data_IF_252414677476
#
_entry.id   IF_252414677476
#
_cell.length_a   1.000
_cell.length_b   1.000
_cell.length_c   1.000
_cell.angle_alpha   90.00
_cell.angle_beta   90.00
_cell.angle_gamma   90.00
#
_symmetry.space_group_name_H-M   'P 1'
#
loop_
_entity.id
_entity.type
_entity.pdbx_description
1 polymer ?
#
# COMPACT_ATOMS: atom_id res chain seq x y z
N UNK A 1 -20.69 -22.87 -1.41
CA UNK A 1 -19.52 -21.80 -1.09
C UNK A 1 -19.50 -21.16 -1.98
N UNK A 2 -19.55 -19.41 -2.31
CA UNK A 2 -19.05 -18.85 -2.96
C UNK A 2 -17.27 -19.00 -3.59
N UNK A 3 -16.94 -19.38 -4.62
CA UNK A 3 -15.69 -20.00 -4.72
C UNK A 3 -15.05 -18.23 -4.85
N UNK A 4 -14.18 -17.60 -3.48
CA UNK A 4 -13.42 -16.54 -3.33
C UNK A 4 -12.35 -16.48 -4.21
N UNK A 5 -11.76 -15.88 -5.11
CA UNK A 5 -10.32 -16.05 -5.59
C UNK A 5 -8.90 -16.02 -4.78
N UNK A 6 -7.98 -16.69 -5.29
CA UNK A 6 -7.17 -17.01 -4.16
C UNK A 6 -6.54 -15.60 -3.84
N UNK A 7 -6.33 -14.68 -4.66
CA UNK A 7 -5.81 -13.51 -4.38
C UNK A 7 -6.44 -12.43 -3.16
N UNK A 8 -7.69 -13.07 -3.25
CA UNK A 8 -8.21 -12.13 -1.87
C UNK A 8 -8.27 -13.29 -0.65
N UNK A 9 -8.55 -14.22 -0.72
CA UNK A 9 -8.16 -15.47 0.54
C UNK A 9 -7.12 -15.30 1.33
N UNK A 10 -5.77 -15.20 0.05
CA UNK A 10 -4.28 -15.58 0.74
C UNK A 10 -4.06 -13.95 0.81
N UNK A 11 -5.05 -12.64 0.73
CA UNK A 11 -4.30 -11.62 0.83
C UNK A 11 -3.62 -11.18 1.73
N UNK A 12 -2.52 -10.91 2.74
CA UNK A 12 -1.92 -10.77 4.17
C UNK A 12 -2.82 -9.84 4.89
N UNK A 13 -2.88 -10.27 6.58
CA UNK A 13 -3.45 -9.73 6.95
C UNK A 13 -3.03 -8.83 8.00
N UNK A 14 -1.50 -9.33 8.29
CA UNK A 14 -0.61 -8.77 9.29
C UNK A 14 0.36 -8.10 8.12
N UNK A 15 1.82 -7.66 9.00
CA UNK A 15 2.81 -7.70 8.52
C UNK A 15 3.54 -9.01 8.80
N UNK A 16 3.27 -9.85 9.29
CA UNK A 16 4.20 -11.06 9.56
C UNK A 16 3.87 -12.04 7.94
N UNK A 17 2.45 -11.92 7.47
CA UNK A 17 2.30 -12.36 6.43
C UNK A 17 2.78 -11.88 5.23
N UNK A 18 3.13 -11.02 5.36
CA UNK A 18 3.88 -10.35 3.99
C UNK A 18 5.41 -11.12 3.45
N UNK A 19 5.17 -11.14 2.06
CA UNK A 19 6.10 -11.96 2.00
C UNK A 19 7.44 -11.08 0.99
N UNK A 20 8.53 -11.32 1.12
CA UNK A 20 9.41 -10.50 0.20
C UNK A 20 9.43 -9.11 0.52
N UNK A 21 9.14 -8.61 1.59
CA UNK A 21 8.73 -6.89 2.18
C UNK A 21 9.43 -7.05 3.56
N UNK A 22 10.27 -7.53 3.98
CA UNK A 22 10.97 -7.46 4.99
C UNK A 22 11.22 -6.42 5.73
N UNK A 23 11.94 -5.67 4.83
CA UNK A 23 12.69 -4.31 5.13
C UNK A 23 11.65 -2.98 5.33
N UNK A 24 10.23 -3.26 4.33
CA UNK A 24 9.18 -2.19 4.33
C UNK A 24 9.11 -2.46 5.81
N UNK A 25 7.70 -3.82 5.99
CA UNK A 25 7.33 -3.83 6.96
C UNK A 25 7.67 -3.91 8.12
N UNK A 26 9.69 -4.02 8.63
CA UNK A 26 10.43 -3.97 9.75
C UNK A 26 10.62 -2.42 10.27
N UNK A 27 10.44 -1.74 8.83
CA UNK A 27 11.08 0.31 8.87
C UNK A 27 9.54 0.35 9.67
N UNK A 28 8.37 -0.27 9.01
CA UNK A 28 6.93 0.48 9.45
C UNK A 28 6.46 0.14 11.17
N UNK A 29 6.78 -1.06 11.27
CA UNK A 29 6.48 -1.78 12.61
C UNK A 29 7.65 -1.23 13.81
N UNK A 30 9.05 -0.72 13.52
CA UNK A 30 9.82 -0.39 14.35
C UNK A 30 9.35 1.37 14.99
N UNK A 31 8.79 2.10 13.52
CA UNK A 31 8.06 3.52 13.94
C UNK A 31 6.65 3.78 14.73
N UNK A 32 5.79 2.51 14.09
CA UNK A 32 4.98 2.37 15.25
C UNK A 32 4.72 1.83 17.03
N UNK A 33 6.06 0.89 17.17
CA UNK A 33 6.42 1.01 18.11
C UNK A 33 7.25 1.72 19.20
N UNK A 34 8.21 2.99 18.13
CA UNK A 34 8.57 4.65 18.47
C UNK A 34 7.83 5.21 19.06
N UNK A 35 6.37 5.20 18.05
CA UNK A 35 5.37 6.31 18.60
C UNK A 35 6.09 7.64 17.39
N UNK A 36 6.46 7.13 16.46
CA UNK A 36 7.23 8.54 15.33
C UNK A 36 6.72 8.01 14.31
N UNK A 37 5.61 7.75 13.97
CA UNK A 37 4.87 7.46 12.43
C UNK A 37 4.97 9.25 11.77
N UNK A 38 5.64 9.12 10.69
CA UNK A 38 5.31 10.23 9.82
C UNK A 38 4.24 10.62 9.16
N UNK A 39 4.08 11.66 8.64
CA UNK A 39 2.64 11.71 7.99
C UNK A 39 2.20 11.65 6.59
N UNK A 40 3.41 11.11 6.00
CA UNK A 40 3.48 10.78 4.22
C UNK A 40 4.59 9.97 4.08
N UNK A 41 3.95 8.83 3.07
CA UNK A 41 4.51 7.63 2.77
C UNK A 41 4.36 7.53 1.77
N UNK A 42 5.45 7.16 0.41
CA UNK A 42 5.37 6.78 -0.57
C UNK A 42 5.79 5.59 -1.00
N UNK A 43 5.10 4.31 -1.39
CA UNK A 43 5.05 3.16 -1.57
C UNK A 43 5.32 3.06 -3.29
N UNK A 44 6.38 2.61 -3.72
CA UNK A 44 7.08 2.60 -4.93
C UNK A 44 7.16 0.99 -5.59
N UNK A 45 6.94 0.74 -6.60
CA UNK A 45 7.25 -0.83 -6.77
C UNK A 45 5.87 -1.22 -8.09
N UNK A 46 6.51 -2.48 -9.03
CA UNK A 46 5.73 -3.09 -9.70
C UNK A 46 4.47 -3.61 -9.28
N UNK A 47 3.33 -3.55 -10.21
CA UNK A 47 2.21 -4.13 -9.66
C UNK A 47 2.29 -5.51 -9.25
N UNK A 48 0.94 -5.89 -7.91
CA UNK A 48 0.98 -7.15 -7.13
C UNK A 48 2.19 -7.17 -6.14
N UNK A 49 3.29 -5.95 -6.07
CA UNK A 49 3.79 -6.45 -4.80
C UNK A 49 3.43 -6.28 -3.39
N UNK A 50 2.16 -6.25 -3.02
CA UNK A 50 1.52 -5.97 -2.08
C UNK A 50 1.53 -4.57 -1.10
N UNK A 51 2.03 -3.12 -1.98
CA UNK A 51 1.69 -2.04 -1.70
C UNK A 51 0.50 -1.71 -1.14
N UNK A 52 -0.57 -1.59 -1.06
CA UNK A 52 -1.89 -1.40 -1.43
C UNK A 52 -2.76 -2.16 0.09
N UNK A 53 -2.05 -3.70 0.28
CA UNK A 53 -2.11 -4.54 1.24
C UNK A 53 -1.19 -4.23 2.60
N UNK A 54 -0.05 -3.78 2.12
CA UNK A 54 0.62 -3.16 3.44
C UNK A 54 0.34 -1.94 3.86
N UNK A 55 -0.10 -1.06 3.02
CA UNK A 55 -0.97 0.13 3.49
C UNK A 55 -1.82 0.09 4.56
N UNK A 56 -3.07 -1.30 3.54
CA UNK A 56 -3.96 -1.01 5.12
C UNK A 56 -3.63 -1.84 6.25
N UNK A 57 -2.42 -2.69 6.09
CA UNK A 57 -1.83 -3.58 7.50
C UNK A 57 -1.38 -2.37 8.86
N UNK A 58 -0.88 -1.35 7.77
CA UNK A 58 -0.41 -0.23 8.51
C UNK A 58 -1.01 0.35 8.99
N UNK A 59 -2.58 1.04 8.80
CA UNK A 59 -3.63 1.66 9.21
C UNK A 59 -4.22 0.94 10.45
N UNK A 60 -4.60 -0.53 10.39
CA UNK A 60 -4.90 -1.44 11.02
C UNK A 60 -3.50 -1.91 12.19
N UNK A 61 -2.52 -1.79 11.94
CA UNK A 61 -1.74 -1.59 13.32
C UNK A 61 -1.17 -0.36 14.07
N UNK A 62 -2.51 0.45 13.16
CA UNK A 62 -2.19 1.77 13.80
C UNK A 62 -3.90 1.95 14.51
N UNK A 63 -4.55 1.17 14.70
CA UNK A 63 -5.85 0.93 14.66
C UNK A 63 -6.59 1.45 14.34
N UNK A 64 -6.45 2.19 13.12
CA UNK A 64 -7.47 3.08 12.25
C UNK A 64 -8.51 2.39 12.19
N UNK A 65 -10.05 3.21 12.18
CA UNK A 65 -10.90 2.00 11.90
C UNK A 65 -11.47 2.77 10.47
N UNK A 66 -12.17 1.62 9.94
CA UNK A 66 -12.91 1.77 8.41
C UNK A 66 -13.63 3.05 8.11
N UNK A 67 -14.01 3.84 9.26
CA UNK A 67 -14.89 5.28 9.42
C UNK A 67 -13.67 6.16 8.72
N UNK A 68 -12.64 5.54 9.62
CA UNK A 68 -11.39 6.73 9.21
C UNK A 68 -10.19 6.51 8.24
N UNK A 69 -10.41 5.13 7.25
CA UNK A 69 -9.62 4.69 6.28
C UNK A 69 -10.54 5.00 5.00
N UNK A 70 -9.63 5.97 4.31
CA UNK A 70 -10.54 6.44 2.98
C UNK A 70 -8.88 5.93 1.88
N UNK A 71 -9.70 5.05 0.92
CA UNK A 71 -8.74 4.51 -0.37
C UNK A 71 -9.41 5.04 -1.10
N UNK A 72 -8.29 5.62 -1.99
CA UNK A 72 -8.42 6.65 -3.50
C UNK A 72 -7.79 5.70 -4.45
N UNK A 73 -8.25 5.18 -5.65
CA UNK A 73 -7.51 5.29 -6.46
C UNK A 73 -7.86 6.44 -7.75
N UNK A 74 -6.55 6.71 -7.73
CA UNK A 74 -5.78 8.12 -8.38
C UNK A 74 -6.10 7.72 -10.25
N UNK A 75 -6.14 6.26 -10.86
CA UNK A 75 -6.60 5.86 -11.82
C UNK A 75 -8.16 6.68 -12.31
N UNK A 76 -8.97 6.65 -11.36
CA UNK A 76 -10.22 7.20 -11.45
C UNK A 76 -10.94 8.57 -10.71
N UNK A 77 -9.94 8.88 -9.74
CA UNK A 77 -10.14 10.25 -8.76
C UNK A 77 -9.09 10.71 -9.14
N UNK A 78 -8.43 11.66 -10.38
CA UNK A 78 -7.47 12.31 -10.79
C UNK A 78 -7.43 13.76 -11.05
N UNK A 79 -8.11 14.19 -10.74
CA UNK A 79 -8.83 15.60 -11.04
C UNK A 79 -8.55 16.55 -9.59
N UNK A 80 -8.08 18.19 -10.19
CA UNK A 80 -8.00 18.74 -8.98
C UNK A 80 -9.29 19.18 -7.76
N UNK A 81 -10.12 19.02 -8.41
CA UNK A 81 -11.69 18.71 -7.47
C UNK A 81 -12.02 17.69 -6.52
N UNK A 82 -10.95 16.69 -7.20
CA UNK A 82 -10.99 15.43 -5.98
C UNK A 82 -10.32 15.49 -5.18
N UNK A 83 -8.70 16.14 -5.25
CA UNK A 83 -8.17 16.26 -4.50
C UNK A 83 -8.19 17.53 -3.38
N UNK A 84 -9.25 18.47 -4.10
CA UNK A 84 -9.41 19.73 -3.35
C UNK A 84 -10.67 19.26 -2.15
N UNK A 85 -11.63 18.34 -2.18
CA UNK A 85 -12.63 17.44 -1.42
C UNK A 85 -11.76 16.87 -0.76
N UNK A 86 -10.81 16.13 -0.89
CA UNK A 86 -9.99 15.09 -0.34
C UNK A 86 -9.33 16.31 0.86
N UNK A 87 -9.05 17.46 0.48
CA UNK A 87 -8.08 18.73 1.29
C UNK A 87 -9.22 19.34 2.27
N UNK A 88 -10.16 19.58 1.86
CA UNK A 88 -11.37 20.06 2.95
C UNK A 88 -11.68 18.86 4.33
N UNK A 89 -11.81 17.31 3.50
CA UNK A 89 -11.66 16.11 5.08
C UNK A 89 -10.93 15.96 5.75
N UNK A 90 -9.34 16.02 5.17
CA UNK A 90 -8.28 15.82 5.93
C UNK A 90 -8.47 16.78 7.18
N UNK A 91 -9.27 18.03 6.97
CA UNK A 91 -9.00 19.11 8.23
C UNK A 91 -9.99 18.78 8.99
N UNK A 92 -11.20 17.87 8.74
CA UNK A 92 -12.15 17.36 9.70
C UNK A 92 -11.52 16.44 10.90
N UNK A 93 -11.60 16.30 12.48
CA UNK A 93 -11.31 15.10 12.86
C UNK A 93 -11.80 13.61 12.90
N UNK A 94 -10.74 12.85 13.27
CA UNK A 94 -11.33 11.50 13.07
C UNK A 94 -12.61 11.00 13.86
N UNK A 95 -13.20 10.36 13.06
CA UNK A 95 -14.50 9.44 13.87
C UNK A 95 -14.53 8.58 15.30
N UNK A 96 -13.48 8.39 15.43
CA UNK A 96 -13.02 7.31 16.71
C UNK A 96 -11.49 6.63 16.92
N UNK A 97 -10.63 6.61 15.97
CA UNK A 97 -9.15 6.62 15.53
C UNK A 97 -8.18 7.59 15.94
N UNK A 98 -7.59 7.42 16.08
CA UNK A 98 -6.31 8.02 16.55
C UNK A 98 -5.58 8.91 15.27
N UNK A 99 -6.20 8.31 13.73
CA UNK A 99 -5.58 9.07 12.36
C UNK A 99 -6.95 8.88 11.62
N UNK A 100 -6.84 9.81 10.83
CA UNK A 100 -7.43 9.31 9.37
C UNK A 100 -6.61 9.09 8.50
N UNK A 101 -6.67 8.13 7.85
CA UNK A 101 -5.48 7.38 6.71
C UNK A 101 -6.17 7.39 5.49
N UNK A 102 -5.12 7.97 4.38
CA UNK A 102 -5.31 7.75 3.55
C UNK A 102 -4.36 6.88 2.25
N UNK A 103 -5.20 5.78 1.63
CA UNK A 103 -4.25 5.62 0.73
C UNK A 103 -4.96 6.23 -0.65
N UNK A 104 -3.92 6.49 -1.47
CA UNK A 104 -3.94 7.32 -2.66
C UNK A 104 -3.35 5.82 -3.72
N UNK A 105 -3.89 5.12 -4.30
CA UNK A 105 -3.38 3.55 -4.69
C UNK A 105 -3.06 4.70 -6.24
N UNK A 106 -2.06 3.79 -7.52
CA UNK A 106 -2.29 4.09 -8.67
C UNK A 106 -1.27 6.02 -8.93
N UNK A 107 -0.99 6.76 -7.42
CA UNK A 107 -0.93 8.50 -7.12
C UNK A 107 -0.07 8.90 -8.34
N UNK A 108 0.71 7.87 -9.50
CA UNK A 108 1.17 8.77 -10.63
C UNK A 108 0.00 8.92 -11.62
N UNK A 109 -1.40 8.57 -11.52
CA UNK A 109 -2.14 9.33 -12.34
C UNK A 109 -2.68 10.45 -12.06
N UNK A 110 -2.12 11.24 -10.96
CA UNK A 110 -3.00 12.38 -10.66
C UNK A 110 -2.39 13.33 -11.66
N UNK A 111 -3.10 14.26 -12.14
CA UNK A 111 -3.13 15.42 -12.97
C UNK A 111 -1.92 16.33 -12.29
N UNK A 112 -1.61 16.95 -13.29
CA UNK A 112 -0.44 18.36 -12.84
C UNK A 112 -1.07 19.15 -11.47
N UNK A 113 -2.42 19.61 -11.89
CA UNK A 113 -3.24 20.23 -10.94
C UNK A 113 -3.75 19.84 -9.73
N UNK A 114 -3.94 18.51 -9.76
CA UNK A 114 -3.85 18.02 -8.59
C UNK A 114 -2.56 17.12 -7.94
N UNK A 115 -1.70 17.41 -8.28
CA UNK A 115 -0.27 17.29 -7.54
C UNK A 115 -0.22 18.82 -7.02
N UNK A 116 -0.26 19.85 -7.51
CA UNK A 116 -0.13 21.20 -6.94
C UNK A 116 -1.05 21.61 -5.67
N UNK A 117 -2.07 20.90 -5.89
CA UNK A 117 -3.38 20.99 -5.03
C UNK A 117 -3.23 20.44 -3.52
N UNK A 118 -2.76 19.24 -3.45
CA UNK A 118 -1.49 18.16 -2.40
C UNK A 118 -0.92 18.59 -2.13
N UNK A 119 0.46 19.22 -2.85
CA UNK A 119 1.67 19.87 -1.79
C UNK A 119 1.63 20.53 -0.53
N UNK A 120 0.46 21.61 -1.03
CA UNK A 120 -0.02 22.17 0.59
C UNK A 120 -0.49 21.62 1.95
N UNK A 121 -1.32 20.31 1.36
CA UNK A 121 -1.68 19.15 2.45
C UNK A 121 -0.24 18.73 2.70
N UNK A 122 0.19 18.02 1.80
CA UNK A 122 1.71 17.53 2.28
C UNK A 122 2.99 18.48 3.02
N UNK A 123 2.90 19.77 2.92
CA UNK A 123 3.50 20.46 3.61
C UNK A 123 3.48 21.23 4.82
N UNK A 124 1.92 20.63 5.13
CA UNK A 124 1.09 21.29 6.54
C UNK A 124 -0.06 20.52 6.91
N UNK A 125 0.11 19.46 6.97
CA UNK A 125 -0.38 18.23 7.42
C UNK A 125 -0.93 18.19 8.90
N UNK A 126 -2.63 18.03 9.58
CA UNK A 126 -3.06 17.92 10.22
C UNK A 126 -2.43 16.68 11.02
N UNK A 127 -2.20 16.99 12.45
CA UNK A 127 -1.34 16.20 13.42
C UNK A 127 -1.68 14.77 13.06
N UNK A 128 -3.23 14.41 12.79
CA UNK A 128 -4.32 13.32 12.76
C UNK A 128 -3.85 12.81 11.25
N UNK A 129 -3.81 13.21 10.37
CA UNK A 129 -3.69 12.75 9.18
C UNK A 129 -2.72 12.28 8.74
N UNK A 130 -2.69 11.12 7.89
CA UNK A 130 -1.52 9.96 7.56
C UNK A 130 -1.92 9.78 6.20
N UNK A 131 -1.05 9.86 5.15
CA UNK A 131 -0.72 9.75 3.79
C UNK A 131 -0.65 8.83 3.16
N UNK A 132 -0.68 7.38 2.52
CA UNK A 132 0.12 6.46 2.02
C UNK A 132 -0.05 6.34 0.51
N UNK A 133 1.34 7.35 -0.20
CA UNK A 133 0.61 7.14 -1.51
C UNK A 133 1.32 6.34 -2.48
N UNK A 134 0.55 5.19 -3.15
CA UNK A 134 1.07 3.75 -3.79
C UNK A 134 1.37 4.28 -5.32
N UNK A 135 2.54 3.80 -6.10
CA UNK A 135 2.85 3.83 -7.69
C UNK A 135 3.41 2.13 -7.75
N UNK A 136 3.10 2.43 -9.08
CA UNK A 136 4.04 1.27 -10.40
C UNK A 136 4.84 2.36 -11.27
N UNK A 137 4.99 3.71 -10.60
CA UNK A 137 5.94 4.43 -11.50
C UNK A 137 6.26 5.87 -10.76
N UNK A 138 7.15 5.83 -9.88
CA UNK A 138 8.10 6.62 -9.34
C UNK A 138 8.20 7.62 -10.05
N UNK A 139 8.93 7.85 -11.27
CA UNK A 139 9.64 8.46 -11.73
C UNK A 139 8.94 9.85 -12.56
N UNK A 140 7.13 9.58 -12.48
CA UNK A 140 6.13 10.29 -12.72
C UNK A 140 5.80 11.03 -11.85
N UNK A 141 6.01 10.81 -10.56
CA UNK A 141 5.72 11.26 -8.97
C UNK A 141 6.71 12.54 -9.09
N UNK A 142 5.84 13.76 -8.60
CA UNK A 142 6.64 14.92 -8.71
C UNK A 142 8.04 15.30 -7.76
N UNK A 143 9.33 15.46 -7.66
CA UNK A 143 10.28 15.26 -7.04
C UNK A 143 9.98 16.05 -5.56
N UNK A 144 8.85 17.04 -5.77
CA UNK A 144 8.39 17.74 -4.68
C UNK A 144 7.15 17.50 -4.25
N UNK A 145 6.84 16.11 -4.47
CA UNK A 145 6.10 15.27 -3.72
C UNK A 145 7.32 14.22 -2.92
N UNK A 146 7.77 13.96 -3.57
CA UNK A 146 8.80 12.77 -3.55
C UNK A 146 10.13 12.91 -1.89
N UNK A 147 10.16 14.44 -1.80
CA UNK A 147 10.74 14.89 -0.97
C UNK A 147 10.23 15.51 0.31
N UNK A 148 8.79 15.37 0.16
CA UNK A 148 7.64 15.33 1.40
C UNK A 148 7.37 13.75 2.23
N UNK A 149 7.81 12.84 1.42
CA UNK A 149 7.51 11.49 1.39
C UNK A 149 8.03 10.58 2.30
N UNK A 150 8.29 9.37 2.80
CA UNK A 150 9.49 8.48 3.00
C UNK A 150 8.93 8.07 2.14
N UNK A 151 9.53 7.58 1.41
CA UNK A 151 10.14 6.65 0.38
C UNK A 151 10.21 5.36 0.78
N UNK A 152 9.57 4.41 0.30
CA UNK A 152 9.74 2.63 0.26
C UNK A 152 9.41 2.21 -0.88
N UNK A 153 10.69 1.57 -1.45
CA UNK A 153 11.15 0.43 -2.60
C UNK A 153 10.08 -0.84 -2.47
N UNK A 154 9.31 -1.52 -3.34
CA UNK A 154 8.99 -2.43 -3.03
C UNK A 154 9.70 -3.48 -4.15
N UNK A 155 9.97 -3.97 -3.59
CA UNK A 155 11.42 -5.54 -4.73
C UNK A 155 10.46 -6.91 -4.83
N UNK A 156 10.52 -6.76 -5.94
CA UNK A 156 9.91 -8.68 -6.35
C UNK A 156 10.61 -9.45 -5.72
N UNK A 157 9.82 -10.28 -5.25
CA UNK A 157 9.81 -11.74 -4.25
C UNK A 157 11.10 -12.48 -4.75
N UNK A 158 11.84 -13.02 -4.32
CA UNK A 158 13.21 -14.06 -5.01
C UNK A 158 12.20 -15.36 -5.62
N UNK A 159 12.97 -15.76 -6.39
CA UNK A 159 11.86 -16.60 -7.27
C UNK A 159 12.12 -18.01 -5.94
N UNK A 160 13.27 -18.18 -5.41
CA UNK A 160 12.75 -19.24 -4.42
C UNK A 160 11.14 -18.73 -2.85
N UNK A 161 11.27 -17.81 -2.80
CA UNK A 161 10.24 -17.01 -1.94
C UNK A 161 9.21 -17.08 -2.71
N UNK A 162 8.71 -17.11 -3.91
CA UNK A 162 7.29 -17.31 -4.77
C UNK A 162 7.08 -18.69 -4.88
N UNK A 163 8.33 -19.74 -5.10
CA UNK A 163 7.79 -21.35 -5.13
C UNK A 163 7.36 -21.55 -4.13
N UNK A 164 8.24 -21.22 -2.59
CA UNK A 164 7.54 -21.67 -1.51
C UNK A 164 6.58 -21.45 -0.84
N UNK A 165 6.00 -19.95 -1.31
CA UNK A 165 4.24 -19.40 -1.35
C UNK A 165 3.62 -20.52 -1.88
N UNK A 166 3.94 -20.55 -3.75
CA UNK A 166 3.09 -21.43 -4.53
C UNK A 166 2.68 -22.81 -3.66
N UNK A 167 3.58 -23.31 -3.25
CA UNK A 167 3.67 -24.75 -2.60
C UNK A 167 2.78 -24.39 -1.34
N UNK A 168 2.58 -23.30 -0.13
CA UNK A 168 2.17 -23.42 0.74
C UNK A 168 0.45 -22.99 0.59
N UNK A 169 0.31 -22.35 -0.54
CA UNK A 169 -1.19 -22.45 -1.11
C UNK A 169 -1.65 -23.64 -1.99
N UNK A 170 -1.03 -24.04 -2.40
CA UNK A 170 -1.22 -25.63 -3.10
C UNK A 170 -1.65 -26.26 -2.08
N UNK A 171 -1.01 -26.24 -1.04
CA UNK A 171 -1.39 -27.73 0.16
C UNK A 171 -2.21 -27.14 0.75
N UNK A 172 -2.56 -25.78 0.90
CA UNK A 172 -3.33 -25.36 1.87
C UNK A 172 -5.16 -25.52 0.35
N UNK A 173 -5.14 -25.63 -0.25
CA UNK A 173 -6.41 -25.57 -1.67
C UNK A 173 -6.56 -27.48 -1.90
N UNK A 174 -5.16 -28.12 -1.16
CA UNK A 174 -5.10 -29.26 -1.24
C UNK A 174 -4.85 -29.90 -2.48
N UNK A 175 -3.75 -29.33 -3.41
CA UNK A 175 -3.87 -29.37 -4.51
C UNK A 175 -1.78 -29.79 -4.05
N UNK A 176 -1.88 -31.24 -5.11
CA UNK A 176 -0.73 -31.32 -5.16
C UNK A 176 0.25 -31.21 -6.34
N UNK A 177 1.11 -30.14 -6.44
CA UNK A 177 1.83 -29.52 -7.79
C UNK A 177 2.88 -31.10 -8.00
N UNK A 178 2.88 -30.92 -9.56
CA UNK A 178 3.56 -31.85 -10.40
C UNK A 178 6.07 -31.31 -9.92
N UNK A 179 6.71 -31.85 -10.22
CA UNK A 179 7.87 -31.41 -10.35
C UNK A 179 7.98 -30.15 -11.26
N UNK A 180 8.83 -29.26 -10.64
CA UNK A 180 8.64 -27.96 -11.43
C UNK A 180 7.48 -26.87 -11.73
N UNK A 181 6.24 -27.29 -11.78
CA UNK A 181 5.15 -26.67 -11.86
C UNK A 181 4.78 -25.13 -10.83
N UNK A 182 5.47 -25.28 -9.51
CA UNK A 182 5.63 -24.34 -8.74
C UNK A 182 6.81 -23.20 -9.44
N UNK A 183 7.75 -23.98 -9.75
CA UNK A 183 8.81 -23.18 -10.71
C UNK A 183 8.42 -22.37 -11.79
N UNK A 184 7.45 -23.04 -12.79
CA UNK A 184 7.11 -22.30 -13.84
C UNK A 184 5.98 -21.25 -13.58
N UNK A 185 4.93 -21.60 -12.46
CA UNK A 185 3.91 -20.45 -11.97
C UNK A 185 4.90 -19.07 -11.32
N UNK A 186 5.90 -19.49 -10.55
CA UNK A 186 6.98 -18.10 -9.70
C UNK A 186 7.52 -17.54 -10.81
N UNK A 187 7.97 -18.35 -12.09
CA UNK A 187 8.34 -17.55 -13.52
C UNK A 187 7.28 -17.00 -14.18
N UNK A 188 6.04 -17.43 -14.09
CA UNK A 188 4.88 -16.32 -15.09
C UNK A 188 4.10 -15.47 -13.97
N UNK A 189 3.97 -15.44 -12.76
CA UNK A 189 3.47 -14.60 -11.71
C UNK A 189 4.85 -13.23 -11.61
N UNK A 190 5.79 -13.02 -11.99
CA UNK A 190 6.63 -11.89 -12.74
C UNK A 190 6.45 -10.62 -11.16
N UNK A 191 6.43 -11.90 -9.87
CA UNK A 191 7.12 -11.00 -8.44
C UNK A 191 5.50 -11.12 -8.14
N UNK A 192 4.07 -11.39 -9.02
CA UNK A 192 2.69 -11.16 -8.30
C UNK A 192 2.27 -12.01 -7.35
#
# INVERSE_FOLDING_TARGET
>A
MAHQSLYRAYRPQSFRDVRGQEQVTGALREEIKAGKVGHAYLFAGSRGLGKTSVARIFAQELKVSDKDLYEIDAASHNSVEDIRSLNENVHTLPFGSPYKFYILDEAHMLSKGAWNAFLKTLEEPPAHAIFVLATTELSKVPDTVQSRCQVFEFRKPSREGLTKLIDAVAKEEGYTLAPGVDDLVALLADGS
#
